data_IF_208296446119
#
_entry.id   IF_208296446119
#
_cell.length_a   1.000
_cell.length_b   1.000
_cell.length_c   1.000
_cell.angle_alpha   90.00
_cell.angle_beta   90.00
_cell.angle_gamma   90.00
#
_symmetry.space_group_name_H-M   'P 1'
#
loop_
_entity.id
_entity.type
_entity.pdbx_description
1 polymer ?
#
# COMPACT_ATOMS: atom_id res chain seq x y z
N UNK A 1 0.14 -38.76 4.46
CA UNK A 1 0.26 -37.97 3.24
C UNK A 1 -0.12 -38.89 2.32
N UNK A 2 -1.44 -38.49 1.45
CA UNK A 2 -2.48 -38.96 0.78
C UNK A 2 -2.37 -38.43 -0.82
N UNK A 3 -1.90 -38.53 -1.93
CA UNK A 3 -1.16 -37.96 -3.35
C UNK A 3 -2.69 -36.98 -3.40
N UNK A 4 -2.69 -35.92 -3.95
CA UNK A 4 -4.00 -35.58 -4.41
C UNK A 4 -4.54 -36.05 -5.40
N UNK A 5 -5.45 -36.63 -5.55
CA UNK A 5 -6.17 -37.53 -6.59
C UNK A 5 -6.50 -36.23 -8.32
N UNK A 6 -5.47 -37.02 -8.94
CA UNK A 6 -5.72 -36.22 -10.25
C UNK A 6 -7.14 -36.66 -10.89
N UNK A 7 -7.89 -35.65 -10.69
CA UNK A 7 -9.57 -35.27 -11.38
C UNK A 7 -9.47 -35.11 -12.23
N UNK A 8 -9.93 -36.21 -13.12
CA UNK A 8 -10.88 -36.82 -14.60
C UNK A 8 -11.47 -35.19 -15.08
N UNK A 9 -10.91 -34.75 -16.00
CA UNK A 9 -11.26 -33.61 -16.71
C UNK A 9 -13.04 -33.75 -16.40
N UNK A 10 -13.90 -33.13 -15.98
CA UNK A 10 -15.31 -32.90 -16.14
C UNK A 10 -15.05 -32.77 -17.34
N UNK A 11 -16.16 -33.46 -17.91
CA UNK A 11 -17.04 -33.35 -19.77
C UNK A 11 -18.12 -32.04 -19.17
N UNK A 12 -18.15 -30.89 -19.29
CA UNK A 12 -18.94 -29.99 -18.78
C UNK A 12 -20.16 -30.19 -20.11
N UNK A 13 -21.07 -30.21 -18.95
CA UNK A 13 -22.59 -31.20 -20.17
C UNK A 13 -22.52 -30.25 -21.13
N UNK A 14 -22.55 -30.90 -22.56
CA UNK A 14 -22.75 -30.26 -23.95
C UNK A 14 -23.89 -29.16 -23.64
N UNK A 15 -24.07 -28.30 -24.63
CA UNK A 15 -24.69 -26.99 -24.74
C UNK A 15 -26.49 -27.78 -25.28
N UNK A 16 -25.66 -29.22 -25.43
CA UNK A 16 -27.33 -29.96 -26.19
C UNK A 16 -27.82 -30.60 -24.95
N UNK A 17 -27.14 -30.56 -23.89
CA UNK A 17 -28.18 -31.52 -22.71
C UNK A 17 -28.77 -30.54 -21.33
N UNK A 18 -29.87 -29.95 -22.39
CA UNK A 18 -30.51 -28.91 -21.74
C UNK A 18 -31.02 -29.62 -20.39
N UNK A 19 -31.60 -30.80 -20.52
CA UNK A 19 -31.46 -31.58 -19.25
C UNK A 19 -31.28 -31.67 -18.03
N UNK A 20 -29.76 -31.55 -17.94
CA UNK A 20 -29.16 -32.28 -16.61
C UNK A 20 -28.67 -30.49 -16.40
N UNK A 21 -28.58 -29.63 -17.56
CA UNK A 21 -28.34 -28.27 -16.70
C UNK A 21 -29.47 -27.81 -16.26
N UNK A 22 -30.82 -28.16 -16.77
CA UNK A 22 -31.95 -27.56 -16.03
C UNK A 22 -32.37 -28.19 -14.83
N UNK A 23 -31.97 -29.21 -14.31
CA UNK A 23 -32.27 -29.47 -13.13
C UNK A 23 -30.94 -29.37 -12.39
N UNK A 24 -29.43 -28.59 -12.42
CA UNK A 24 -29.27 -28.32 -11.62
C UNK A 24 -29.06 -26.75 -11.39
N UNK A 25 -29.84 -25.89 -11.93
CA UNK A 25 -30.60 -24.65 -11.80
C UNK A 25 -31.88 -24.89 -10.89
N UNK A 26 -32.34 -26.02 -11.54
CA UNK A 26 -33.03 -26.27 -10.24
C UNK A 26 -33.21 -26.81 -8.88
N UNK A 27 -31.91 -27.55 -8.65
CA UNK A 27 -31.31 -27.53 -7.49
C UNK A 27 -31.49 -26.40 -6.50
N UNK A 28 -31.72 -26.60 -5.06
CA UNK A 28 -32.31 -25.18 -4.39
C UNK A 28 -30.83 -24.87 -3.80
N UNK A 29 -29.96 -26.13 -3.30
CA UNK A 29 -28.82 -25.64 -2.77
C UNK A 29 -27.35 -24.94 -3.80
N UNK A 30 -27.94 -25.09 -5.38
CA UNK A 30 -27.26 -24.75 -6.40
C UNK A 30 -27.62 -23.31 -6.45
N UNK A 31 -28.33 -23.04 -6.38
CA UNK A 31 -28.95 -21.83 -6.61
C UNK A 31 -28.74 -21.12 -5.80
N UNK A 32 -28.81 -21.43 -4.58
CA UNK A 32 -28.40 -20.47 -3.32
C UNK A 32 -27.05 -20.23 -3.62
N UNK A 33 -25.94 -21.28 -3.67
CA UNK A 33 -25.03 -20.84 -4.10
C UNK A 33 -24.48 -20.42 -4.46
N UNK A 34 -24.75 -20.35 -6.10
CA UNK A 34 -24.73 -19.40 -7.39
C UNK A 34 -25.25 -17.89 -7.45
N UNK A 35 -26.16 -17.88 -6.75
CA UNK A 35 -26.53 -16.08 -6.27
C UNK A 35 -25.89 -15.69 -5.47
N UNK A 36 -25.04 -16.34 -4.11
CA UNK A 36 -24.07 -16.07 -3.48
C UNK A 36 -22.62 -15.58 -4.27
N UNK A 37 -21.96 -16.52 -5.53
CA UNK A 37 -21.12 -16.42 -5.92
C UNK A 37 -21.22 -15.50 -6.48
N UNK A 38 -22.04 -15.05 -7.50
CA UNK A 38 -22.68 -13.82 -8.22
C UNK A 38 -22.64 -12.47 -7.19
N UNK A 39 -22.63 -12.37 -6.19
CA UNK A 39 -22.59 -11.00 -5.17
C UNK A 39 -21.68 -11.28 -4.37
N UNK A 40 -20.89 -12.55 -3.98
CA UNK A 40 -19.65 -12.32 -2.96
C UNK A 40 -18.73 -13.41 -3.37
N UNK A 41 -17.54 -13.48 -3.22
CA UNK A 41 -16.45 -14.84 -3.32
C UNK A 41 -16.53 -15.59 -2.19
N UNK A 42 -16.90 -16.72 -2.50
CA UNK A 42 -16.99 -18.11 -1.46
C UNK A 42 -16.11 -18.85 -2.17
N UNK A 43 -14.91 -18.67 -0.78
CA UNK A 43 -13.54 -19.03 -0.51
C UNK A 43 -13.53 -20.84 -0.74
N UNK A 44 -12.83 -21.79 -0.78
CA UNK A 44 -12.64 -22.85 -1.05
C UNK A 44 -13.03 -23.67 0.49
N UNK A 45 -12.10 -23.29 1.31
CA UNK A 45 -12.48 -23.50 2.93
C UNK A 45 -14.42 -23.66 3.21
N UNK A 46 -14.29 -22.75 2.91
CA UNK A 46 -15.84 -22.07 3.32
C UNK A 46 -16.65 -23.26 2.26
N UNK A 47 -16.70 -22.99 1.26
CA UNK A 47 -17.31 -24.21 0.35
C UNK A 47 -17.45 -25.88 0.65
N UNK A 48 -15.91 -26.20 1.13
CA UNK A 48 -15.99 -27.61 1.35
C UNK A 48 -16.43 -27.93 2.79
N UNK A 49 -17.09 -26.61 3.53
CA UNK A 49 -18.13 -26.96 4.88
C UNK A 49 -19.60 -27.01 4.63
N UNK A 50 -19.55 -26.93 3.63
CA UNK A 50 -21.64 -26.30 3.00
C UNK A 50 -21.58 -27.23 2.41
N UNK A 51 -23.47 -27.38 2.61
CA UNK A 51 -24.21 -28.28 2.25
C UNK A 51 -23.93 -28.11 0.31
N UNK A 52 -23.54 -29.24 -0.33
CA UNK A 52 -23.48 -29.53 -2.18
C UNK A 52 -24.89 -30.32 -2.03
N UNK A 53 -24.61 -29.50 -3.76
CA UNK A 53 -25.89 -29.94 -4.55
C UNK A 53 -25.78 -31.65 -5.15
N UNK A 54 -26.94 -32.14 -5.11
CA UNK A 54 -27.42 -33.29 -5.43
C UNK A 54 -26.17 -34.23 -6.23
N UNK A 55 -25.67 -34.70 -5.90
CA UNK A 55 -24.84 -35.25 -6.74
C UNK A 55 -23.50 -34.96 -7.52
N UNK A 56 -22.98 -33.99 -6.86
CA UNK A 56 -21.78 -33.08 -7.33
C UNK A 56 -20.55 -33.17 -6.22
N UNK A 57 -19.34 -33.32 -6.42
CA UNK A 57 -18.61 -32.69 -5.47
C UNK A 57 -17.91 -31.66 -5.01
N UNK A 58 -17.42 -31.09 -4.44
CA UNK A 58 -16.76 -29.64 -3.77
C UNK A 58 -16.14 -29.21 -5.06
N UNK A 59 -15.06 -30.00 -5.55
CA UNK A 59 -14.49 -29.81 -6.43
C UNK A 59 -15.40 -29.02 -7.99
N UNK A 60 -16.35 -30.30 -8.15
CA UNK A 60 -16.95 -30.07 -9.31
C UNK A 60 -18.38 -28.87 -8.95
N UNK A 61 -18.74 -28.56 -7.87
CA UNK A 61 -19.24 -27.26 -7.63
C UNK A 61 -18.60 -25.91 -7.57
N UNK A 62 -17.24 -26.13 -7.22
CA UNK A 62 -16.21 -24.86 -7.44
C UNK A 62 -16.18 -24.74 -8.91
N UNK A 63 -15.99 -25.21 -9.79
CA UNK A 63 -16.16 -25.49 -10.87
C UNK A 63 -16.84 -24.68 -11.65
N UNK A 64 -18.08 -25.20 -11.48
CA UNK A 64 -19.50 -24.31 -11.31
C UNK A 64 -19.95 -23.09 -11.09
N UNK A 65 -19.45 -23.11 -9.60
CA UNK A 65 -19.15 -21.36 -9.42
C UNK A 65 -18.34 -20.67 -10.37
N UNK A 66 -17.34 -21.16 -10.22
CA UNK A 66 -15.86 -20.14 -11.13
C UNK A 66 -16.82 -19.86 -12.29
N UNK A 67 -17.42 -20.84 -12.92
CA UNK A 67 -17.86 -20.57 -14.42
C UNK A 67 -19.19 -19.17 -14.36
N UNK A 68 -20.05 -19.63 -12.79
CA UNK A 68 -20.91 -18.24 -13.25
C UNK A 68 -20.01 -16.85 -12.87
N UNK A 69 -19.13 -17.28 -12.06
CA UNK A 69 -18.57 -15.81 -11.69
C UNK A 69 -17.88 -15.24 -13.30
N UNK A 70 -17.19 -16.27 -13.77
CA UNK A 70 -16.85 -15.75 -15.48
C UNK A 70 -17.75 -15.07 -16.15
N UNK A 71 -19.12 -15.54 -16.30
CA UNK A 71 -20.14 -15.00 -17.00
C UNK A 71 -20.26 -13.18 -16.92
N UNK A 72 -19.78 -13.09 -15.69
CA UNK A 72 -20.22 -11.47 -14.77
C UNK A 72 -18.35 -10.52 -14.50
N UNK A 73 -17.62 -11.38 -15.52
CA UNK A 73 -16.14 -10.68 -14.63
C UNK A 73 -15.40 -9.86 -16.15
N UNK A 74 -14.78 -9.09 -15.81
CA UNK A 74 -14.11 -8.20 -16.30
C UNK A 74 -12.72 -9.00 -16.49
N UNK A 75 -12.04 -8.87 -17.96
CA UNK A 75 -11.16 -9.59 -18.59
C UNK A 75 -9.61 -8.04 -18.48
N UNK A 76 -8.57 -8.68 -17.83
CA UNK A 76 -7.66 -8.15 -18.20
C UNK A 76 -7.12 -7.87 -19.39
N UNK A 77 -6.62 -6.42 -20.06
CA UNK A 77 -6.56 -6.45 -21.60
C UNK A 77 -4.81 -7.19 -21.95
N UNK A 78 -4.08 -7.52 -20.80
CA UNK A 78 -2.78 -8.25 -20.74
C UNK A 78 -2.78 -10.01 -20.88
N UNK A 79 -2.40 -10.48 -21.58
CA UNK A 79 -1.84 -11.59 -21.63
C UNK A 79 -0.56 -12.27 -20.90
N UNK A 80 -0.34 -13.01 -19.60
CA UNK A 80 0.86 -13.69 -19.66
C UNK A 80 1.65 -14.20 -20.82
N UNK A 81 2.84 -14.35 -20.69
CA UNK A 81 3.57 -14.91 -21.37
C UNK A 81 3.51 -16.36 -21.76
N UNK A 82 2.78 -17.58 -21.63
CA UNK A 82 1.73 -18.33 -21.82
C UNK A 82 0.46 -17.86 -22.77
N UNK A 83 0.27 -16.95 -22.94
CA UNK A 83 -1.06 -16.45 -23.52
C UNK A 83 -2.20 -16.47 -23.08
N UNK A 84 -2.57 -16.94 -21.78
CA UNK A 84 -3.11 -16.81 -20.62
C UNK A 84 -3.91 -15.75 -19.99
N UNK A 85 -5.83 -15.89 -20.52
CA UNK A 85 -6.02 -14.63 -19.66
C UNK A 85 -6.15 -14.38 -18.71
N UNK A 86 -6.28 -13.18 -17.78
CA UNK A 86 -6.39 -12.89 -16.71
C UNK A 86 -8.04 -12.42 -16.36
N UNK A 87 -8.66 -12.81 -15.44
CA UNK A 87 -10.00 -11.94 -15.34
C UNK A 87 -10.74 -12.28 -13.76
N UNK A 88 -11.23 -11.04 -13.32
CA UNK A 88 -11.61 -10.87 -12.16
C UNK A 88 -13.64 -10.48 -11.99
N UNK A 89 -13.79 -10.83 -11.42
CA UNK A 89 -15.74 -10.01 -11.08
C UNK A 89 -15.24 -9.44 -9.37
N UNK A 90 -16.14 -8.29 -9.84
CA UNK A 90 -16.77 -7.19 -8.96
C UNK A 90 -17.60 -7.63 -8.05
N UNK A 91 -17.03 -8.25 -6.21
CA UNK A 91 -18.18 -8.56 -5.31
C UNK A 91 -18.41 -7.49 -4.71
N UNK A 92 -19.24 -7.50 -3.64
CA UNK A 92 -19.85 -6.53 -2.87
C UNK A 92 -18.69 -5.98 -2.05
N UNK A 93 -18.12 -6.87 -1.34
CA UNK A 93 -16.77 -6.48 -0.28
C UNK A 93 -15.68 -5.84 -1.08
N UNK A 94 -15.44 -6.07 -2.54
CA UNK A 94 -14.49 -5.58 -3.55
C UNK A 94 -15.01 -3.78 -4.03
N UNK A 95 -16.48 -3.99 -3.82
CA UNK A 95 -17.04 -2.71 -4.55
C UNK A 95 -16.78 -2.01 -3.32
N UNK A 96 -17.14 -2.41 -1.88
CA UNK A 96 -16.84 -1.58 -0.39
C UNK A 96 -15.66 -0.85 -0.46
N UNK A 97 -14.21 -2.11 -0.65
CA UNK A 97 -12.96 -1.65 -0.73
C UNK A 97 -13.01 -0.23 -1.74
N UNK A 98 -13.27 -0.48 -2.91
CA UNK A 98 -13.36 0.62 -3.82
C UNK A 98 -13.77 1.75 -3.42
N UNK A 99 -15.25 2.03 -2.88
CA UNK A 99 -15.78 2.87 -2.64
C UNK A 99 -14.66 3.61 -1.48
N UNK A 100 -14.13 3.21 -0.19
CA UNK A 100 -13.67 3.47 0.82
C UNK A 100 -12.13 4.09 0.23
N UNK A 101 -11.42 3.66 -0.73
CA UNK A 101 -10.44 4.10 -1.37
C UNK A 101 -10.75 5.06 -2.54
N UNK A 102 -11.77 5.59 -3.14
CA UNK A 102 -12.00 6.27 -3.68
C UNK A 102 -12.67 7.86 -2.93
N UNK A 103 -13.15 7.70 -1.87
CA UNK A 103 -13.79 8.46 -0.90
C UNK A 103 -12.16 9.20 -0.50
N UNK A 104 -11.26 8.28 -0.11
CA UNK A 104 -9.99 8.65 0.80
C UNK A 104 -8.76 9.01 -0.01
N UNK A 105 -8.33 8.29 -0.92
CA UNK A 105 -7.14 8.63 -1.43
C UNK A 105 -6.93 9.65 -2.74
N UNK A 106 -7.83 10.08 -2.99
CA UNK A 106 -8.09 11.06 -4.12
C UNK A 106 -6.79 12.19 -4.12
N UNK A 107 -6.29 13.29 -5.04
CA UNK A 107 -5.90 14.23 -4.23
C UNK A 107 -6.55 15.28 -3.88
N UNK A 108 -8.22 15.58 -4.37
CA UNK A 108 -9.10 16.56 -3.25
C UNK A 108 -9.56 15.86 -2.42
N UNK A 109 -9.59 14.74 -1.80
CA UNK A 109 -9.65 14.26 -0.51
C UNK A 109 -9.40 14.84 0.95
N UNK A 110 -10.09 14.88 2.03
CA UNK A 110 -10.19 15.25 3.19
C UNK A 110 -8.74 15.10 3.37
N UNK A 111 -8.35 13.21 3.59
CA UNK A 111 -7.41 12.89 3.66
C UNK A 111 -6.05 13.12 3.65
N UNK A 112 -5.86 13.33 1.80
CA UNK A 112 -4.99 13.85 1.13
C UNK A 112 -4.65 15.60 2.01
N UNK A 113 -5.29 16.68 1.86
CA UNK A 113 -5.47 17.68 2.76
C UNK A 113 -4.76 17.61 4.58
N UNK A 114 -5.35 16.68 5.12
CA UNK A 114 -4.55 16.22 6.07
C UNK A 114 -3.00 15.28 6.61
N UNK A 115 -2.92 14.64 5.81
CA UNK A 115 -1.71 14.45 5.14
C UNK A 115 -0.20 15.89 4.62
N UNK A 116 -0.80 16.39 3.94
CA UNK A 116 -0.09 17.37 3.93
C UNK A 116 0.08 18.80 4.82
N UNK A 117 -0.25 18.73 5.70
CA UNK A 117 -0.37 19.20 6.98
C UNK A 117 0.54 18.14 7.52
N UNK A 118 1.50 18.81 8.95
CA UNK A 118 2.71 18.48 9.78
C UNK A 118 2.80 16.93 9.87
N UNK A 119 1.17 16.91 10.57
CA UNK A 119 1.44 15.49 11.51
C UNK A 119 1.38 14.11 10.38
N UNK A 120 0.79 14.60 9.14
CA UNK A 120 0.80 13.79 7.91
C UNK A 120 1.96 13.40 7.45
N UNK A 121 2.90 14.72 7.70
CA UNK A 121 3.84 14.62 6.94
C UNK A 121 4.75 13.36 7.65
N UNK A 122 4.69 13.19 9.00
CA UNK A 122 5.50 11.77 9.90
C UNK A 122 5.41 10.70 9.09
N UNK A 123 3.80 10.49 9.26
CA UNK A 123 3.25 9.26 8.66
C UNK A 123 4.22 8.93 7.22
N UNK A 124 3.98 10.06 6.35
CA UNK A 124 4.82 9.69 4.80
C UNK A 124 6.11 8.93 5.15
N UNK A 125 6.94 9.68 5.89
CA UNK A 125 8.16 9.30 6.41
C UNK A 125 8.21 8.05 6.93
N UNK A 126 7.37 7.58 7.53
CA UNK A 126 7.41 6.39 8.16
C UNK A 126 6.77 5.43 6.89
N UNK A 127 5.61 5.76 6.78
CA UNK A 127 5.45 4.69 5.59
C UNK A 127 6.55 4.11 4.26
N UNK A 128 7.26 5.47 3.60
CA UNK A 128 8.07 5.36 2.86
C UNK A 128 9.27 4.24 3.30
N UNK A 129 9.86 4.44 4.71
CA UNK A 129 10.46 4.19 4.99
C UNK A 129 10.56 2.24 4.60
N UNK A 130 9.02 1.91 6.10
CA UNK A 130 8.29 1.03 5.86
C UNK A 130 8.34 0.04 4.64
N UNK A 131 7.99 0.68 3.66
CA UNK A 131 7.53 0.26 1.92
C UNK A 131 8.95 -0.33 1.79
N UNK A 132 10.10 0.49 1.58
CA UNK A 132 11.21 0.52 1.22
C UNK A 132 12.02 -0.95 2.00
N UNK A 133 11.46 -1.01 3.40
CA UNK A 133 12.34 -1.95 3.98
C UNK A 133 11.69 -3.46 3.38
N UNK A 134 10.37 -3.50 3.64
CA UNK A 134 9.38 -4.62 3.23
C UNK A 134 9.80 -5.26 1.81
N UNK A 135 9.48 -3.96 0.85
CA UNK A 135 9.43 -4.34 -0.56
C UNK A 135 11.03 -5.13 -0.92
N UNK A 136 12.50 -4.61 -0.15
CA UNK A 136 13.39 -5.56 -0.33
C UNK A 136 13.08 -7.00 0.52
N UNK A 137 12.75 -7.04 1.51
CA UNK A 137 12.61 -8.29 2.27
C UNK A 137 11.94 -9.51 1.11
N UNK A 138 10.25 -8.90 0.55
CA UNK A 138 9.63 -9.68 -0.49
C UNK A 138 10.33 -9.55 -1.14
N UNK A 139 11.17 -9.32 -2.01
CA UNK A 139 12.16 -9.92 -3.02
C UNK A 139 13.05 -10.68 -2.85
N UNK A 140 12.93 -10.87 -1.53
CA UNK A 140 13.94 -12.05 -0.77
C UNK A 140 15.25 -11.47 -0.36
N UNK A 141 15.19 -10.08 0.15
CA UNK A 141 16.46 -9.52 0.34
C UNK A 141 16.62 -9.94 1.67
N UNK A 142 18.28 -10.25 2.46
CA UNK A 142 17.84 -10.35 3.88
C UNK A 142 18.34 -8.86 3.91
N UNK A 143 16.97 -8.55 5.14
CA UNK A 143 17.50 -7.35 5.69
C UNK A 143 16.97 -7.51 7.43
N UNK A 144 17.88 -6.71 8.13
CA UNK A 144 17.36 -6.42 9.44
C UNK A 144 17.14 -4.88 9.32
N UNK A 145 14.78 -5.12 9.59
CA UNK A 145 14.35 -3.78 9.76
C UNK A 145 14.83 -3.05 10.74
N UNK A 146 15.60 -2.99 11.74
CA UNK A 146 16.08 -2.01 12.84
C UNK A 146 17.23 -1.27 12.25
N UNK A 147 18.34 -1.70 11.53
CA UNK A 147 19.42 -2.07 10.76
C UNK A 147 19.17 -0.32 9.82
N UNK A 148 17.93 -1.22 8.85
CA UNK A 148 17.68 -0.72 7.78
C UNK A 148 17.03 1.03 8.12
N UNK A 149 16.19 0.92 8.76
CA UNK A 149 15.41 2.07 9.94
C UNK A 149 16.54 2.71 10.08
N UNK A 150 17.17 2.23 10.87
CA UNK A 150 18.70 3.46 11.30
C UNK A 150 19.37 3.75 10.03
N UNK A 151 19.73 3.08 9.23
CA UNK A 151 20.42 3.65 7.95
C UNK A 151 19.73 4.43 7.22
N UNK A 152 18.65 4.87 7.36
CA UNK A 152 17.62 5.78 6.41
C UNK A 152 17.19 7.04 6.91
N UNK A 153 17.30 6.65 8.61
CA UNK A 153 17.36 8.17 9.63
C UNK A 153 18.31 8.58 9.33
N UNK A 154 19.48 7.52 9.59
CA UNK A 154 20.69 8.75 10.17
C UNK A 154 21.36 9.13 8.67
N UNK A 155 20.95 8.71 7.90
CA UNK A 155 21.67 9.38 6.26
C UNK A 155 22.88 8.48 5.85
N UNK A 156 23.63 8.23 6.80
CA UNK A 156 24.66 7.28 6.67
C UNK A 156 24.97 6.64 5.04
N UNK A 157 26.72 6.84 5.12
CA UNK A 157 26.86 6.32 3.41
C UNK A 157 26.55 4.49 3.36
N UNK A 158 26.50 3.95 2.86
CA UNK A 158 26.03 2.81 2.29
C UNK A 158 27.37 1.53 2.74
N UNK A 159 27.34 0.92 3.49
CA UNK A 159 28.33 0.04 3.70
C UNK A 159 28.42 -1.10 2.79
N UNK A 160 27.58 -1.85 2.09
CA UNK A 160 27.21 -2.96 1.80
C UNK A 160 26.45 -3.26 0.57
N UNK A 161 26.26 -3.80 -0.27
CA UNK A 161 25.16 -4.40 -1.58
C UNK A 161 24.18 -3.66 -0.73
N UNK A 162 23.48 -4.41 0.39
CA UNK A 162 21.86 -4.43 0.55
C UNK A 162 21.44 -2.94 1.33
N UNK A 163 22.95 -2.07 2.15
CA UNK A 163 22.67 -0.82 2.33
C UNK A 163 22.72 0.25 1.09
N UNK A 164 22.85 -0.49 0.04
CA UNK A 164 22.88 0.77 -1.41
C UNK A 164 21.59 0.11 -1.99
N UNK A 165 21.07 -0.60 -2.27
CA UNK A 165 19.42 -0.77 -2.55
C UNK A 165 18.48 -0.79 -1.68
N UNK A 166 18.13 -0.72 -0.56
CA UNK A 166 17.84 0.06 0.20
C UNK A 166 17.82 1.79 0.22
N UNK A 167 18.87 2.32 -0.14
CA UNK A 167 18.41 3.86 -0.07
C UNK A 167 18.59 3.81 -1.37
N UNK A 168 18.55 3.02 -2.72
CA UNK A 168 18.40 3.43 -4.05
C UNK A 168 16.47 3.02 -3.89
N UNK A 169 16.03 2.12 -3.08
CA UNK A 169 14.58 1.59 -2.80
C UNK A 169 13.94 2.36 -2.33
N UNK A 170 14.37 3.42 -1.14
CA UNK A 170 13.92 4.73 -0.84
C UNK A 170 14.02 6.11 -1.23
N UNK A 171 15.11 6.29 -2.10
CA UNK A 171 15.42 7.48 -2.89
C UNK A 171 14.30 7.56 -3.99
N UNK A 172 14.13 6.03 -4.66
CA UNK A 172 12.81 6.61 -5.86
C UNK A 172 11.39 6.49 -5.37
N UNK A 173 11.26 6.10 -4.31
CA UNK A 173 9.99 6.77 -3.85
C UNK A 173 9.67 8.19 -3.81
N UNK A 174 10.62 9.00 -3.24
CA UNK A 174 10.69 10.07 -3.60
C UNK A 174 11.07 10.68 -5.18
N UNK A 175 11.50 10.15 -6.02
CA UNK A 175 12.27 10.85 -7.46
C UNK A 175 10.51 10.48 -8.60
N UNK A 176 9.81 9.00 -7.46
CA UNK A 176 8.43 9.31 -8.69
C UNK A 176 8.00 10.06 -9.01
N UNK A 177 7.88 11.27 -8.03
CA UNK A 177 7.03 12.33 -8.01
C UNK A 177 7.26 13.40 -9.35
N UNK A 178 8.62 13.32 -9.11
CA UNK A 178 8.84 13.89 -10.63
C UNK A 178 8.47 13.38 -12.05
N UNK A 179 8.49 12.27 -11.99
CA UNK A 179 7.81 11.11 -13.38
C UNK A 179 6.00 11.22 -13.19
N UNK A 180 5.76 11.50 -12.57
CA UNK A 180 4.02 11.69 -12.83
C UNK A 180 3.06 12.23 -13.96
N UNK A 181 4.30 12.92 -14.23
CA UNK A 181 3.46 13.44 -16.19
C UNK A 181 4.09 12.65 -17.38
N UNK A 182 4.95 11.53 -16.79
CA UNK A 182 5.44 10.74 -18.03
C UNK A 182 4.66 9.45 -18.07
N UNK A 183 4.03 9.33 -19.48
CA UNK A 183 3.48 8.06 -19.75
C UNK A 183 4.58 6.91 -19.52
N UNK A 184 3.64 5.90 -19.14
CA UNK A 184 4.46 4.42 -19.28
C UNK A 184 5.03 3.85 -20.33
N UNK A 185 6.44 3.76 -20.41
CA UNK A 185 7.02 3.01 -21.49
C UNK A 185 8.21 1.89 -21.08
N UNK A 186 8.41 1.25 -22.30
CA UNK A 186 9.74 0.14 -21.88
C UNK A 186 11.06 1.08 -21.14
N UNK A 187 10.98 1.82 -22.02
CA UNK A 187 12.28 2.89 -21.39
C UNK A 187 12.06 3.73 -19.79
N UNK A 188 10.74 4.20 -19.34
CA UNK A 188 10.19 4.28 -18.24
C UNK A 188 10.70 3.26 -17.22
N UNK A 189 10.04 2.16 -17.70
CA UNK A 189 10.26 0.75 -16.56
C UNK A 189 11.98 0.84 -16.44
N UNK A 190 12.61 0.67 -17.95
CA UNK A 190 14.02 0.61 -17.53
C UNK A 190 14.88 1.20 -16.73
N UNK A 191 14.74 2.80 -16.85
CA UNK A 191 15.00 3.41 -16.24
C UNK A 191 14.82 3.70 -14.17
N UNK A 192 13.37 3.32 -13.95
CA UNK A 192 12.86 2.87 -12.79
C UNK A 192 14.04 1.29 -12.57
N UNK A 193 14.12 0.71 -13.26
CA UNK A 193 15.05 -0.87 -12.75
C UNK A 193 16.58 -0.56 -12.74
N UNK A 194 16.97 0.42 -13.34
CA UNK A 194 18.72 0.50 -13.48
C UNK A 194 19.01 1.96 -12.12
N UNK A 195 18.22 2.49 -11.89
CA UNK A 195 18.22 3.67 -11.05
C UNK A 195 18.14 2.46 -9.98
N UNK A 196 17.24 1.65 -9.39
CA UNK A 196 17.51 0.64 -8.18
C UNK A 196 18.31 -0.36 -8.13
N UNK A 197 18.95 -0.51 -8.99
CA UNK A 197 20.43 -1.57 -9.07
C UNK A 197 21.34 -0.34 -8.70
N UNK A 198 21.71 0.70 -9.09
CA UNK A 198 22.90 1.80 -9.50
C UNK A 198 23.87 1.87 -8.45
N UNK A 199 25.10 1.43 -8.56
CA UNK A 199 26.25 0.61 -7.80
C UNK A 199 25.67 -0.37 -7.24
N UNK A 200 24.75 -1.19 -7.14
CA UNK A 200 24.71 -2.34 -6.17
C UNK A 200 25.64 -3.49 -7.16
N UNK A 201 26.28 -4.46 -6.10
CA UNK A 201 27.18 -5.34 -6.64
C UNK A 201 25.68 -6.50 -6.28
N UNK A 202 25.34 -6.95 -6.92
CA UNK A 202 24.28 -8.16 -7.30
C UNK A 202 24.65 -9.73 -6.61
N UNK A 203 26.21 -9.50 -6.91
CA UNK A 203 26.63 -10.63 -6.35
C UNK A 203 26.80 -10.86 -4.98
N UNK A 204 27.27 -9.47 -4.29
CA UNK A 204 26.99 -9.40 -2.51
C UNK A 204 25.80 -9.42 -1.80
N UNK A 205 24.94 -9.78 -2.39
CA UNK A 205 23.62 -9.24 -2.02
C UNK A 205 23.32 -10.76 -1.56
N UNK A 206 23.01 -10.89 0.12
CA UNK A 206 22.47 -12.42 0.37
C UNK A 206 20.96 -12.53 0.35
N UNK A 207 20.47 -13.72 -0.24
CA UNK A 207 19.06 -13.90 -0.57
C UNK A 207 18.51 -14.64 -0.20
N UNK A 208 17.35 -14.89 0.17
CA UNK A 208 16.34 -16.10 0.09
C UNK A 208 15.06 -16.58 -1.06
N UNK A 209 14.87 -17.54 -0.84
CA UNK A 209 14.26 -18.32 -1.68
C UNK A 209 12.82 -17.16 -1.68
N UNK A 210 12.04 -16.49 -2.61
CA UNK A 210 11.04 -15.54 -2.65
C UNK A 210 10.19 -16.52 -3.21
N UNK A 211 9.26 -17.21 -1.99
CA UNK A 211 8.08 -17.70 -2.34
C UNK A 211 7.00 -17.13 -3.06
N UNK A 212 6.85 -16.21 -4.16
CA UNK A 212 5.43 -16.00 -4.56
C UNK A 212 4.63 -16.92 -4.76
N UNK A 213 3.41 -16.62 -4.15
CA UNK A 213 2.09 -17.03 -3.41
C UNK A 213 1.56 -17.67 -4.68
N UNK A 214 1.63 -16.94 -6.03
CA UNK A 214 0.85 -17.34 -7.18
C UNK A 214 1.66 -18.43 -8.10
N UNK A 215 2.89 -18.55 -8.32
CA UNK A 215 3.18 -19.35 -9.06
C UNK A 215 3.26 -20.50 -8.62
N UNK A 216 3.05 -21.80 -8.34
CA UNK A 216 3.59 -23.15 -8.46
C UNK A 216 4.45 -23.10 -9.68
N UNK A 217 5.72 -22.91 -9.63
CA UNK A 217 6.66 -23.13 -10.86
C UNK A 217 6.63 -24.44 -11.25
N UNK A 218 5.68 -24.29 -12.43
CA UNK A 218 5.31 -24.95 -13.47
C UNK A 218 7.21 -24.84 -14.30
N UNK A 219 7.56 -25.62 -14.21
CA UNK A 219 9.32 -25.62 -15.30
C UNK A 219 8.61 -24.98 -16.19
N UNK A 220 8.53 -23.37 -16.41
CA UNK A 220 8.35 -22.35 -17.33
C UNK A 220 8.90 -22.58 -18.58
N UNK A 221 8.89 -22.98 -19.67
CA UNK A 221 9.39 -22.70 -21.15
C UNK A 221 10.30 -21.33 -21.02
N UNK A 222 11.50 -21.18 -21.37
CA UNK A 222 12.63 -20.17 -21.14
C UNK A 222 11.93 -19.29 -21.96
N UNK A 223 10.88 -18.31 -21.70
CA UNK A 223 10.81 -16.71 -22.20
C UNK A 223 11.48 -16.20 -23.03
N UNK A 224 11.25 -15.94 -24.23
CA UNK A 224 12.15 -15.05 -25.29
C UNK A 224 12.02 -13.24 -25.22
N UNK A 225 13.24 -13.27 -25.27
CA UNK A 225 12.84 -11.86 -25.23
C UNK A 225 12.15 -10.97 -26.20
N UNK A 226 11.54 -11.37 -27.31
CA UNK A 226 10.57 -11.37 -27.89
C UNK A 226 9.11 -11.04 -27.69
N UNK A 227 8.55 -11.90 -26.58
CA UNK A 227 7.38 -12.41 -25.95
C UNK A 227 7.94 -11.49 -24.51
N UNK A 228 8.70 -11.12 -23.92
CA UNK A 228 8.94 -10.36 -22.83
C UNK A 228 8.60 -8.75 -23.31
N UNK A 229 8.96 -8.33 -24.58
CA UNK A 229 8.95 -7.43 -25.03
C UNK A 229 7.58 -6.87 -25.27
N UNK A 230 6.77 -7.75 -26.10
CA UNK A 230 5.22 -7.75 -26.16
C UNK A 230 4.99 -7.55 -24.87
N UNK A 231 5.11 -8.31 -23.96
CA UNK A 231 4.06 -8.50 -23.16
C UNK A 231 4.21 -7.25 -22.26
N UNK A 232 5.79 -6.46 -22.23
CA UNK A 232 6.13 -4.94 -21.45
C UNK A 232 5.17 -3.79 -22.28
N UNK A 233 5.35 -4.41 -23.45
CA UNK A 233 4.30 -3.13 -24.73
C UNK A 233 3.20 -3.24 -24.25
N UNK A 234 1.95 -4.20 -24.06
CA UNK A 234 0.81 -4.86 -23.81
C UNK A 234 0.34 -3.96 -21.73
N UNK A 235 1.27 -3.98 -21.26
CA UNK A 235 1.36 -3.82 -20.00
C UNK A 235 1.39 -2.10 -20.27
N UNK A 236 2.47 -1.67 -20.74
CA UNK A 236 2.40 0.17 -20.43
C UNK A 236 1.20 0.29 -21.48
N UNK A 237 0.42 -0.09 -22.71
CA UNK A 237 -0.43 0.56 -23.51
C UNK A 237 -1.72 0.25 -22.15
N UNK A 238 -1.70 -0.64 -21.49
CA UNK A 238 -3.21 -1.23 -20.56
C UNK A 238 -2.91 0.53 -19.20
N UNK A 239 -1.79 0.32 -18.56
CA UNK A 239 -1.00 1.49 -17.60
C UNK A 239 -1.71 2.80 -18.49
N UNK A 240 -1.17 3.00 -19.42
CA UNK A 240 -1.74 4.69 -20.46
C UNK A 240 -3.14 4.66 -20.53
N UNK A 241 -4.10 3.52 -20.87
CA UNK A 241 -5.47 3.62 -20.46
C UNK A 241 -5.75 3.47 -22.10
N UNK A 242 -4.94 2.91 -22.87
CA UNK A 242 -5.16 2.76 -24.70
C UNK A 242 -5.47 1.49 -24.35
N UNK A 243 -5.52 0.58 -23.86
CA UNK A 243 -6.06 -0.98 -23.35
C UNK A 243 -7.17 -1.41 -22.37
N UNK A 244 -8.27 -2.11 -22.19
CA UNK A 244 -8.43 -2.22 -21.24
C UNK A 244 -10.20 -1.35 -20.73
N UNK A 245 -11.13 -1.39 -19.84
CA UNK A 245 -12.20 -0.81 -19.52
C UNK A 245 -11.47 0.78 -19.11
N UNK A 246 -12.54 1.22 -19.91
CA UNK A 246 -12.14 3.04 -19.19
C UNK A 246 -12.81 3.41 -17.79
N UNK A 247 -13.92 2.60 -17.28
CA UNK A 247 -14.19 2.66 -16.43
C UNK A 247 -13.66 1.33 -15.27
N UNK A 248 -12.47 0.99 -15.30
CA UNK A 248 -12.34 0.19 -14.25
C UNK A 248 -11.33 0.91 -13.00
N UNK A 249 -11.94 0.49 -12.41
CA UNK A 249 -11.13 1.24 -10.74
C UNK A 249 -9.99 1.00 -10.69
N UNK A 250 -9.05 2.89 -10.45
CA UNK A 250 -7.78 3.04 -10.12
C UNK A 250 -7.05 2.18 -9.17
N UNK A 251 -7.94 1.85 -8.22
CA UNK A 251 -7.19 1.34 -7.17
C UNK A 251 -6.93 -0.65 -7.80
N UNK A 252 -7.82 -0.95 -8.87
CA UNK A 252 -7.82 -2.34 -9.01
C UNK A 252 -6.52 -2.28 -10.03
N UNK A 253 -6.13 -1.53 -10.97
CA UNK A 253 -5.56 -1.55 -11.79
C UNK A 253 -4.48 -0.90 -11.52
N UNK A 254 -4.41 -0.66 -10.72
CA UNK A 254 -2.64 0.03 -10.07
C UNK A 254 -2.18 -1.62 -9.35
N UNK A 255 -3.42 -2.17 -8.37
CA UNK A 255 -2.94 -3.48 -8.14
C UNK A 255 -3.08 -4.65 -9.32
N UNK A 256 -3.37 -4.59 -10.34
CA UNK A 256 -2.78 -5.42 -11.45
C UNK A 256 -1.62 -5.26 -11.93
N UNK A 257 -1.50 -3.86 -12.15
CA UNK A 257 -0.04 -3.23 -12.82
C UNK A 257 1.10 -3.95 -11.58
N UNK A 258 1.01 -3.30 -10.27
CA UNK A 258 1.84 -3.92 -9.47
C UNK A 258 1.97 -5.80 -9.23
N UNK A 259 0.97 -6.76 -9.58
CA UNK A 259 1.25 -7.78 -9.51
C UNK A 259 1.29 -8.88 -10.69
N UNK A 260 1.09 -8.13 -11.90
CA UNK A 260 2.00 -8.08 -13.44
C UNK A 260 3.17 -7.84 -13.38
N UNK A 261 3.98 -6.84 -12.80
CA UNK A 261 5.09 -6.68 -12.96
C UNK A 261 6.19 -7.29 -12.35
N UNK A 262 5.26 -7.58 -11.13
CA UNK A 262 6.02 -8.64 -10.05
C UNK A 262 6.16 -10.09 -10.19
N UNK A 263 5.42 -10.45 -11.29
CA UNK A 263 4.91 -12.20 -11.42
C UNK A 263 5.69 -12.55 -12.48
N UNK A 264 5.59 -11.44 -13.69
CA UNK A 264 5.85 -11.50 -15.46
C UNK A 264 7.08 -11.57 -15.61
N UNK A 265 8.31 -11.35 -14.38
CA UNK A 265 9.88 -11.31 -14.62
C UNK A 265 10.61 -10.53 -15.56
N UNK A 266 9.60 -8.76 -15.59
CA UNK A 266 10.13 -8.10 -16.97
C UNK A 266 11.73 -7.95 -17.02
N UNK A 267 12.23 -8.02 -15.39
CA UNK A 267 13.80 -7.60 -15.68
C UNK A 267 14.38 -8.85 -14.42
N UNK A 268 15.81 -9.33 -14.84
CA UNK A 268 15.93 -10.26 -14.07
C UNK A 268 15.91 -10.25 -12.84
N UNK A 269 15.74 -9.58 -12.28
CA UNK A 269 15.80 -9.18 -10.40
C UNK A 269 14.75 -8.32 -10.20
N UNK A 270 14.54 -8.36 -9.11
CA UNK A 270 13.57 -7.21 -7.93
C UNK A 270 12.11 -6.37 -9.02
N UNK A 271 11.58 -7.56 -9.60
CA UNK A 271 10.49 -7.32 -10.04
C UNK A 271 9.55 -6.72 -9.74
N UNK A 272 9.21 -7.05 -8.22
CA UNK A 272 8.44 -6.66 -6.84
C UNK A 272 8.85 -5.69 -6.60
N UNK A 273 9.75 -4.87 -6.25
CA UNK A 273 10.61 -3.14 -6.11
C UNK A 273 10.00 -2.51 -6.71
N UNK A 274 10.29 -2.63 -8.60
CA UNK A 274 9.89 -1.91 -9.54
C UNK A 274 8.28 -1.86 -9.47
N UNK A 275 7.84 -3.21 -9.64
CA UNK A 275 5.97 -2.97 -8.99
C UNK A 275 5.45 -2.25 -8.49
N UNK A 276 6.17 -1.84 -7.05
CA UNK A 276 5.96 -0.77 -6.02
C UNK A 276 5.96 0.43 -6.70
N UNK A 277 6.90 0.80 -7.08
CA UNK A 277 7.31 2.14 -7.73
C UNK A 277 6.05 1.93 -8.83
N UNK A 278 5.63 1.18 -10.07
CA UNK A 278 4.77 1.67 -11.14
C UNK A 278 3.16 1.23 -10.26
N UNK A 279 3.36 0.75 -8.89
CA UNK A 279 1.78 0.79 -8.38
C UNK A 279 1.86 2.54 -8.19
N UNK A 280 2.63 3.16 -7.34
CA UNK A 280 2.87 4.52 -6.66
C UNK A 280 2.68 5.54 -8.00
N UNK A 281 3.28 5.42 -9.03
CA UNK A 281 3.62 6.29 -9.97
C UNK A 281 2.25 6.25 -10.68
N UNK A 282 1.47 4.76 -10.95
CA UNK A 282 -0.08 5.23 -11.58
C UNK A 282 -1.07 5.72 -10.63
N UNK A 283 -0.78 5.52 -9.11
CA UNK A 283 -1.94 6.18 -8.41
C UNK A 283 -1.41 7.69 -8.37
N UNK A 284 -0.63 8.19 -8.58
CA UNK A 284 -0.12 9.33 -8.41
C UNK A 284 -0.77 10.60 -9.99
N UNK A 285 -0.64 9.77 -11.23
CA UNK A 285 -0.54 9.81 -12.36
C UNK A 285 -2.61 9.91 -12.69
N UNK A 286 -2.91 9.30 -11.66
CA UNK A 286 -4.19 9.15 -11.82
C UNK A 286 -5.22 10.02 -10.66
N UNK A 287 -4.67 11.07 -9.95
CA UNK A 287 -5.05 11.71 -8.69
C UNK A 287 -4.80 11.19 -7.70
N UNK A 288 -4.57 10.05 -7.51
CA UNK A 288 -4.82 8.85 -5.94
C UNK A 288 -3.91 8.78 -5.40
N UNK A 289 -2.75 10.19 -4.89
CA UNK A 289 -1.69 10.16 -4.61
C UNK A 289 -1.59 9.42 -2.71
N UNK A 290 -2.87 9.28 -1.98
CA UNK A 290 -2.81 8.78 -1.17
C UNK A 290 -2.89 6.80 -0.89
N UNK A 291 -2.83 6.73 -1.91
CA UNK A 291 -2.83 4.97 -2.41
C UNK A 291 -1.60 4.97 -2.45
N UNK A 292 -0.90 5.96 -3.19
CA UNK A 292 0.78 5.44 -3.66
C UNK A 292 1.60 5.69 -2.45
N UNK A 293 0.90 6.75 -0.51
CA UNK A 293 1.84 6.60 -0.13
C UNK A 293 1.57 5.23 0.99
N UNK A 294 0.19 4.32 1.21
CA UNK A 294 0.03 3.39 2.04
C UNK A 294 1.21 2.33 1.90
N UNK A 295 1.69 1.86 3.21
CA UNK A 295 2.57 0.82 3.14
C UNK A 295 1.90 -0.75 2.84
N UNK A 296 1.71 -0.66 1.54
CA UNK A 296 1.22 -1.89 0.95
C UNK A 296 1.83 -2.91 1.55
N UNK A 297 3.50 -3.11 1.18
CA UNK A 297 4.55 -3.75 1.16
C UNK A 297 4.84 -4.74 2.63
N UNK A 298 4.37 -3.67 3.68
CA UNK A 298 4.61 -3.88 4.94
C UNK A 298 3.29 -4.89 5.62
N UNK A 299 2.07 -4.38 4.91
CA UNK A 299 1.29 -5.36 5.21
C UNK A 299 0.74 -6.48 4.76
N UNK A 300 1.12 -6.51 3.18
CA UNK A 300 0.91 -7.91 2.51
C UNK A 300 2.26 -8.73 3.37
N UNK A 301 3.11 -8.42 3.68
CA UNK A 301 4.22 -9.41 4.36
C UNK A 301 3.82 -9.63 5.52
N UNK A 302 3.16 -8.87 6.34
CA UNK A 302 2.49 -8.89 8.06
C UNK A 302 1.46 -10.03 7.13
N UNK A 303 0.56 -9.99 6.49
CA UNK A 303 -0.61 -10.94 6.74
C UNK A 303 0.08 -12.55 5.46
N UNK A 304 1.11 -12.13 4.73
CA UNK A 304 1.92 -13.57 4.55
C UNK A 304 2.64 -14.38 5.09
N UNK A 305 2.93 -13.72 6.43
CA UNK A 305 3.73 -14.42 7.62
C UNK A 305 2.87 -14.70 8.78
N UNK A 306 1.31 -14.41 8.32
CA UNK A 306 0.11 -14.92 9.48
C UNK A 306 0.35 -14.18 10.57
N UNK A 307 1.02 -13.02 10.29
CA UNK A 307 0.75 -11.32 11.53
C UNK A 307 -0.44 -10.71 11.62
N UNK A 308 -0.53 -10.87 10.55
CA UNK A 308 -2.24 -10.25 10.44
C UNK A 308 -3.45 -11.36 10.81
N UNK A 309 -4.23 -10.59 11.41
CA UNK A 309 -5.44 -11.23 12.21
C UNK A 309 -6.09 -11.59 10.59
N UNK A 310 -6.74 -13.49 10.64
CA UNK A 310 -7.53 -13.52 9.28
C UNK A 310 -8.50 -13.14 8.82
N UNK A 311 -9.29 -12.44 10.07
CA UNK A 311 -10.59 -11.54 10.06
C UNK A 311 -10.49 -10.69 9.15
N UNK A 312 -9.03 -10.08 9.16
CA UNK A 312 -9.23 -8.53 8.36
C UNK A 312 -9.05 -9.15 6.46
N UNK A 313 -8.37 -9.79 6.17
CA UNK A 313 -7.65 -10.37 4.94
C UNK A 313 -8.14 -11.81 5.07
N UNK A 314 -9.24 -12.14 4.06
CA UNK A 314 -9.75 -13.39 4.41
C UNK A 314 -9.10 -14.28 2.94
N UNK A 315 -8.71 -13.81 2.16
CA UNK A 315 -9.26 -14.83 0.62
C UNK A 315 -7.56 -15.04 0.46
N UNK A 316 -7.24 -16.31 0.09
CA UNK A 316 -5.91 -16.57 -0.37
C UNK A 316 -5.65 -16.61 -1.78
N UNK A 317 -4.30 -16.55 -2.06
CA UNK A 317 -3.90 -16.83 -3.31
C UNK A 317 -3.92 -18.53 -3.65
N UNK A 318 -3.81 -19.18 -2.88
CA UNK A 318 -4.29 -20.61 -3.40
C UNK A 318 -5.55 -20.65 -3.89
N UNK A 319 -6.74 -20.20 -3.86
CA UNK A 319 -7.82 -20.02 -4.55
C UNK A 319 -7.70 -19.81 -6.00
N UNK A 320 -6.35 -18.90 -6.37
CA UNK A 320 -6.68 -18.50 -7.72
C UNK A 320 -5.91 -19.92 -8.62
N UNK A 321 -5.23 -20.81 -8.07
CA UNK A 321 -4.84 -21.87 -8.65
C UNK A 321 -5.70 -22.62 -8.83
N UNK A 322 -6.92 -22.55 -7.70
CA UNK A 322 -8.07 -23.62 -7.98
C UNK A 322 -8.81 -23.23 -9.04
N UNK A 323 -9.28 -22.20 -8.99
CA UNK A 323 -10.54 -21.58 -10.42
C UNK A 323 -9.70 -21.58 -11.77
N UNK A 324 -8.23 -21.25 -11.97
CA UNK A 324 -7.32 -21.48 -12.98
C UNK A 324 -7.68 -22.29 -13.86
N UNK A 325 -7.31 -22.46 -15.03
CA UNK A 325 -7.22 -23.12 -16.33
C UNK A 325 -6.05 -23.01 -16.86
N UNK A 326 -5.82 -23.94 -17.73
CA UNK A 326 -4.21 -23.66 -18.67
C UNK A 326 -4.58 -22.44 -19.42
N UNK A 327 -5.41 -21.69 -19.94
CA UNK A 327 -6.05 -21.03 -20.99
C UNK A 327 -6.54 -19.77 -19.94
N UNK A 328 -7.12 -20.13 -18.70
CA UNK A 328 -7.55 -18.69 -17.69
C UNK A 328 -7.26 -19.23 -16.69
N UNK A 329 -7.27 -17.36 -16.18
CA UNK A 329 -6.58 -17.30 -14.68
C UNK A 329 -7.96 -16.68 -13.95
N UNK A 330 -8.75 -17.07 -12.92
CA UNK A 330 -9.48 -16.11 -11.99
C UNK A 330 -8.61 -15.40 -10.44
N UNK A 331 -8.54 -14.40 -11.67
CA UNK A 331 -7.73 -13.25 -10.67
C UNK A 331 -8.55 -13.04 -9.58
N UNK A 332 -10.09 -13.27 -8.99
CA UNK A 332 -10.64 -12.44 -8.07
C UNK A 332 -9.98 -12.72 -6.51
N UNK A 333 -9.62 -14.05 -6.16
CA UNK A 333 -9.28 -13.65 -4.79
C UNK A 333 -7.64 -12.19 -4.76
N UNK A 334 -7.02 -12.66 -5.49
CA UNK A 334 -5.93 -11.61 -5.83
C UNK A 334 -6.84 -10.01 -5.77
N UNK A 335 -7.42 -9.47 -6.39
CA UNK A 335 -7.95 -8.25 -6.28
C UNK A 335 -8.40 -8.05 -5.11
N UNK A 336 -9.42 -9.20 -4.17
CA UNK A 336 -10.28 -8.55 -3.33
C UNK A 336 -8.94 -8.49 -1.64
N UNK A 337 -7.71 -9.92 -1.95
CA UNK A 337 -6.83 -9.27 -0.67
C UNK A 337 -6.22 -8.29 -1.03
N UNK A 338 -5.85 -7.96 -2.08
CA UNK A 338 -5.00 -6.24 -2.36
C UNK A 338 -5.69 -5.12 -1.77
N UNK A 339 -6.91 -5.15 -2.30
CA UNK A 339 -7.91 -4.06 -1.83
C UNK A 339 -8.51 -4.10 -0.50
N UNK A 340 -8.11 -5.02 0.37
CA UNK A 340 -8.54 -5.31 1.65
C UNK A 340 -7.29 -4.60 2.47
N UNK A 341 -6.06 -5.35 1.73
CA UNK A 341 -4.84 -4.70 2.27
C UNK A 341 -4.38 -3.15 2.27
N UNK A 342 -5.21 -2.42 0.82
CA UNK A 342 -5.36 -1.23 0.99
C UNK A 342 -6.27 -0.69 2.12
N UNK A 343 -7.34 -1.36 2.21
CA UNK A 343 -8.11 -0.47 3.31
C UNK A 343 -8.04 -1.02 4.85
N UNK A 344 -7.17 -1.64 5.19
CA UNK A 344 -6.68 -2.09 6.54
C UNK A 344 -5.04 -0.30 6.79
N UNK A 345 -4.42 -0.23 5.30
CA UNK A 345 -3.08 0.24 5.43
C UNK A 345 -4.25 1.91 5.38
N UNK A 346 -5.54 2.30 4.98
CA UNK A 346 -6.10 3.34 4.95
C UNK A 346 -6.46 3.29 6.29
N UNK A 347 -7.32 2.43 7.26
CA UNK A 347 -7.35 2.53 8.57
C UNK A 347 -6.14 3.05 9.43
N UNK A 348 -5.03 2.47 9.39
CA UNK A 348 -3.95 2.35 9.72
C UNK A 348 -3.83 4.26 10.05
N UNK A 349 -3.62 4.75 8.80
CA UNK A 349 -3.51 6.31 8.38
C UNK A 349 -4.53 7.06 8.63
N UNK A 350 -5.88 6.73 8.74
CA UNK A 350 -6.78 7.70 9.54
C UNK A 350 -7.02 7.83 10.87
N UNK A 351 -6.34 6.45 11.85
CA UNK A 351 -6.51 6.15 13.13
C UNK A 351 -5.28 7.22 13.43
N UNK A 352 -4.29 7.04 12.42
CA UNK A 352 -2.88 8.02 13.06
C UNK A 352 -3.23 9.39 12.97
N UNK A 353 -3.69 9.55 11.85
CA UNK A 353 -4.07 11.35 11.99
C UNK A 353 -5.11 11.77 12.87
N UNK A 354 -6.44 10.67 13.01
CA UNK A 354 -7.25 11.14 14.05
C UNK A 354 -6.57 11.12 15.53
N UNK A 355 -5.41 10.21 15.83
CA UNK A 355 -4.37 10.48 17.43
C UNK A 355 -3.84 11.66 17.02
N UNK A 356 -3.76 12.11 16.16
CA UNK A 356 -2.48 13.54 16.18
C UNK A 356 -3.33 14.47 16.24
N UNK A 357 -4.78 14.61 15.91
CA UNK A 357 -5.86 15.66 16.29
C UNK A 357 -5.72 15.82 17.56
N UNK A 358 -5.98 14.77 18.50
CA UNK A 358 -7.10 14.47 19.58
C UNK A 358 -5.43 15.17 20.53
N UNK A 359 -4.62 14.56 20.20
CA UNK A 359 -3.27 14.87 20.81
C UNK A 359 -2.80 16.87 20.76
N UNK A 360 -3.26 17.17 19.61
CA UNK A 360 -3.25 18.95 19.59
C UNK A 360 -4.61 19.22 20.04
N UNK A 361 -5.85 18.78 20.02
CA UNK A 361 -6.54 19.28 20.84
C UNK A 361 -6.29 19.66 22.25
N UNK A 362 -6.14 18.47 23.24
CA UNK A 362 -5.35 18.00 24.20
C UNK A 362 -4.37 19.41 24.65
N UNK A 363 -3.73 19.29 24.20
CA UNK A 363 -2.09 20.30 24.44
C UNK A 363 -2.76 22.06 24.06
N UNK A 364 -3.72 22.26 23.38
CA UNK A 364 -4.22 23.06 23.57
C UNK A 364 -5.41 23.52 24.23
N UNK A 365 -6.28 22.67 24.99
CA UNK A 365 -7.28 22.61 26.00
C UNK A 365 -6.19 23.05 27.38
N UNK A 366 -5.12 22.22 27.42
CA UNK A 366 -4.09 21.98 28.53
C UNK A 366 -3.55 24.11 28.28
N UNK A 367 -2.99 24.37 27.50
CA UNK A 367 -2.75 25.86 27.57
C UNK A 367 -3.39 26.40 27.58
N UNK A 368 -4.65 26.86 27.51
CA UNK A 368 -5.89 27.70 27.67
C UNK A 368 -6.36 27.47 29.20
N UNK A 369 -6.01 26.44 29.70
CA UNK A 369 -5.99 26.59 31.41
C UNK A 369 -4.93 26.45 32.11
N UNK A 370 -4.14 26.34 31.54
CA UNK A 370 -2.38 26.73 32.30
C UNK A 370 -2.23 28.10 32.98
N UNK A 371 -2.66 28.12 34.70
CA UNK A 371 -3.13 29.25 35.71
C UNK A 371 -1.35 30.21 35.40
N UNK A 372 -0.79 29.32 35.11
CA UNK A 372 0.77 29.89 35.75
C UNK A 372 1.57 30.49 34.09
N UNK A 373 1.10 30.06 32.61
CA UNK A 373 1.20 31.10 31.65
C UNK A 373 0.45 32.15 31.52
N UNK A 374 0.72 33.60 31.41
CA UNK A 374 -0.08 34.69 30.81
C UNK A 374 -0.60 34.01 29.62
N UNK A 375 -1.27 35.33 28.90
CA UNK A 375 -1.87 35.16 27.51
C UNK A 375 -1.35 35.00 26.62
N UNK A 376 0.06 36.08 26.34
CA UNK A 376 1.19 35.91 25.55
C UNK A 376 1.79 35.44 25.82
N UNK A 377 2.50 34.60 26.86
CA UNK A 377 3.09 33.35 26.26
C UNK A 377 2.40 32.21 25.96
N UNK A 378 1.11 31.75 26.16
CA UNK A 378 0.05 30.44 25.65
C UNK A 378 0.36 31.18 24.04
N UNK A 379 0.20 32.30 23.49
CA UNK A 379 0.36 32.95 22.26
C UNK A 379 1.45 32.49 21.63
N UNK A 380 2.24 32.16 22.58
CA UNK A 380 3.90 31.85 21.53
C UNK A 380 3.86 30.70 21.62
N UNK A 381 3.82 30.03 22.65
CA UNK A 381 3.80 28.52 23.02
C UNK A 381 2.89 27.76 21.57
N UNK A 382 1.62 28.60 21.52
CA UNK A 382 0.61 27.43 20.50
C UNK A 382 1.56 28.04 19.32
N UNK A 383 1.99 28.87 18.88
CA UNK A 383 2.87 29.50 17.33
C UNK A 383 4.29 28.31 17.43
N UNK A 384 4.57 28.31 18.35
CA UNK A 384 6.07 27.58 18.68
C UNK A 384 5.76 26.15 17.78
N UNK A 385 4.48 25.53 18.76
CA UNK A 385 3.79 24.26 18.56
C UNK A 385 3.23 24.13 16.69
N UNK A 386 2.62 25.40 16.16
CA UNK A 386 2.28 25.11 14.77
C UNK A 386 3.84 25.23 13.94
N UNK A 387 4.55 26.11 14.52
CA UNK A 387 6.11 26.22 13.52
C UNK A 387 7.28 25.58 14.50
N UNK A 388 7.53 24.48 14.59
CA UNK A 388 8.81 23.86 15.06
C UNK A 388 10.13 24.56 14.84
N UNK A 389 10.56 25.17 13.64
CA UNK A 389 11.83 25.58 13.22
C UNK A 389 11.62 27.46 13.32
N UNK A 390 10.71 27.39 14.00
CA UNK A 390 10.43 29.37 13.97
C UNK A 390 11.74 29.78 14.75
N UNK A 391 11.96 31.02 14.62
CA UNK A 391 12.80 31.99 15.26
C UNK A 391 11.71 32.51 15.72
N UNK A 392 11.91 33.08 17.07
CA UNK A 392 10.97 34.17 18.34
C UNK A 392 12.22 34.97 18.36
N UNK A 393 11.97 36.50 18.58
CA UNK A 393 12.52 37.25 18.67
C UNK A 393 11.96 37.99 19.55
N UNK A 394 12.73 38.77 20.21
CA UNK A 394 12.17 39.75 21.62
C UNK A 394 11.01 40.95 21.00
N UNK A 395 11.67 41.83 19.77
CA UNK A 395 11.11 42.61 19.32
C UNK A 395 10.23 42.17 18.41
N UNK A 396 10.01 41.32 17.53
CA UNK A 396 8.66 40.76 17.05
C UNK A 396 7.65 40.45 18.50
N UNK A 397 7.82 39.97 18.90
CA UNK A 397 7.01 39.50 20.21
C UNK A 397 6.56 41.08 20.78
N UNK A 398 7.27 42.05 21.20
CA UNK A 398 7.40 43.42 21.60
C UNK A 398 6.29 44.06 20.71
N UNK A 399 6.11 44.27 19.02
CA UNK A 399 5.77 44.44 18.57
C UNK A 399 4.25 43.76 18.35
N UNK A 400 4.09 42.52 18.59
CA UNK A 400 2.83 41.69 18.20
C UNK A 400 1.73 41.81 19.22
N UNK A 401 2.50 42.22 20.65
CA UNK A 401 1.70 41.90 21.50
C UNK A 401 1.50 43.13 21.76
N UNK A 402 1.73 44.42 21.60
CA UNK A 402 2.29 46.24 21.84
C UNK A 402 2.84 46.16 23.54
N UNK A 403 3.66 45.80 23.83
CA UNK A 403 4.28 45.57 25.46
C UNK A 403 5.55 46.31 25.46
N UNK A 404 5.67 46.83 26.46
CA UNK A 404 7.51 46.99 26.56
C UNK A 404 8.68 45.87 26.46
N UNK A 405 9.86 46.29 25.86
CA UNK A 405 11.07 45.32 25.34
C UNK A 405 11.08 44.96 27.11
N UNK A 406 11.13 44.90 28.17
CA UNK A 406 11.32 44.38 29.36
C UNK A 406 10.03 43.01 29.21
N UNK A 407 9.02 43.51 29.03
CA UNK A 407 7.76 42.35 29.15
C UNK A 407 8.30 41.63 28.25
N UNK A 408 8.24 41.98 26.87
CA UNK A 408 8.23 40.66 26.33
C UNK A 408 9.93 39.79 26.16
N UNK A 409 10.89 40.61 27.14
CA UNK A 409 12.11 39.79 26.91
C UNK A 409 11.38 38.67 28.03
N UNK A 410 10.86 39.11 29.43
CA UNK A 410 10.44 38.42 30.30
C UNK A 410 10.15 37.50 30.18
N UNK A 411 8.96 37.70 29.39
CA UNK A 411 7.74 36.24 28.38
C UNK A 411 8.86 35.20 27.97
N UNK A 412 9.03 35.65 27.18
CA UNK A 412 10.54 34.86 26.73
C UNK A 412 11.43 33.81 27.13
N UNK A 413 11.82 34.60 28.52
CA UNK A 413 12.60 33.89 29.37
C UNK A 413 12.34 33.24 30.01
N UNK A 414 10.55 33.13 30.75
CA UNK A 414 10.26 32.60 31.58
C UNK A 414 10.04 31.02 30.68
N UNK A 415 9.53 31.29 29.48
CA UNK A 415 9.37 30.03 28.73
C UNK A 415 10.76 29.04 28.60
N UNK A 416 11.88 29.59 28.73
CA UNK A 416 13.09 29.15 28.45
C UNK A 416 13.21 28.20 29.65
N UNK A 417 12.82 29.10 31.16
CA UNK A 417 13.09 28.31 32.43
C UNK A 417 12.22 27.20 32.58
N UNK A 418 10.57 27.46 31.86
CA UNK A 418 9.67 26.83 31.99
C UNK A 418 10.73 25.26 31.30
N UNK A 419 10.97 25.54 29.91
CA UNK A 419 12.28 24.58 29.00
C UNK A 419 10.61 24.23 28.11
N UNK A 420 10.18 25.13 27.62
CA UNK A 420 9.06 25.43 26.49
C UNK A 420 9.50 26.28 25.19
N UNK A 421 11.33 26.44 25.56
CA UNK A 421 11.70 27.20 24.40
C UNK A 421 13.58 27.07 24.80
N UNK A 422 14.05 27.00 23.89
CA UNK A 422 15.79 26.77 24.13
C UNK A 422 16.33 28.44 23.47
N UNK A 423 16.94 28.95 24.22
CA UNK A 423 17.73 29.97 23.99
C UNK A 423 19.15 30.12 23.14
N UNK A 424 18.87 30.62 22.15
CA UNK A 424 20.06 30.76 21.24
C UNK A 424 21.17 31.97 20.96
N UNK A 425 22.66 32.33 20.94
CA UNK A 425 22.78 33.59 20.85
C UNK A 425 23.01 33.22 19.32
N UNK A 426 22.69 34.24 18.42
CA UNK A 426 22.97 33.92 16.76
C UNK A 426 23.33 35.70 16.28
N UNK A 427 24.84 35.85 16.15
CA UNK A 427 25.86 36.92 16.07
C UNK A 427 25.27 37.71 17.21
N UNK A 428 24.83 38.76 17.64
CA UNK A 428 24.72 40.14 18.43
C UNK A 428 22.99 40.02 19.33
N UNK A 429 22.69 38.98 18.66
CA UNK A 429 21.00 38.99 19.07
C UNK A 429 20.76 37.48 19.90
N UNK A 430 20.11 37.32 20.62
CA UNK A 430 19.46 36.03 21.39
C UNK A 430 17.83 35.78 20.61
N UNK A 431 18.05 34.46 19.70
CA UNK A 431 16.50 33.83 19.54
C UNK A 431 16.74 32.58 20.07
N UNK A 432 14.68 32.51 20.23
CA UNK A 432 14.12 31.77 20.98
C UNK A 432 13.58 30.81 20.13
N UNK A 433 13.88 29.58 20.38
CA UNK A 433 13.65 28.47 19.40
C UNK A 433 12.72 27.27 20.70
N UNK A 434 11.67 26.78 19.73
CA UNK A 434 11.03 25.59 20.35
C UNK A 434 11.79 24.42 21.09
N UNK A 435 11.31 24.17 22.14
CA UNK A 435 12.18 22.90 22.77
C UNK A 435 11.52 21.48 22.13
N UNK A 436 12.37 20.75 21.23
CA UNK A 436 11.75 19.54 20.70
C UNK A 436 11.23 18.64 21.35
N UNK A 437 11.54 18.80 22.86
CA UNK A 437 10.00 18.08 24.08
C UNK A 437 8.96 18.83 23.83
N UNK A 438 8.75 20.57 23.23
CA UNK A 438 7.92 20.89 23.34
C UNK A 438 6.44 19.83 23.52
N UNK A 439 6.17 19.52 22.52
CA UNK A 439 4.53 18.33 22.66
C UNK A 439 4.92 17.70 23.45
N UNK A 440 5.56 17.02 23.80
CA UNK A 440 5.41 15.99 25.14
C UNK A 440 5.62 16.69 26.32
N UNK A 441 6.22 17.78 26.88
CA UNK A 441 5.80 18.44 27.97
C UNK A 441 4.70 18.45 27.99
N UNK A 442 3.61 19.12 27.01
CA UNK A 442 2.50 19.74 27.16
C UNK A 442 1.49 18.76 26.80
N UNK A 443 1.86 17.54 26.48
CA UNK A 443 0.81 16.75 26.37
C UNK A 443 0.97 15.76 27.37
N UNK A 444 1.92 15.62 28.26
CA UNK A 444 1.91 14.88 29.85
C UNK A 444 3.03 13.72 29.15
N UNK A 445 3.74 13.20 29.68
CA UNK A 445 4.57 11.99 29.76
C UNK A 445 3.23 10.43 29.55
N UNK A 446 3.46 10.03 28.87
CA UNK A 446 2.85 8.47 28.45
C UNK A 446 2.86 8.04 29.59
N UNK A 447 1.72 7.31 30.51
CA UNK A 447 1.44 6.61 31.22
C UNK A 447 2.43 5.19 30.54
N UNK A 448 3.59 4.76 30.68
CA UNK A 448 4.04 3.40 30.08
C UNK A 448 3.12 2.47 30.31
#
# INVERSE_FOLDING_TARGET
>A
MREPDQGVPIRMPSPHDSGAVNALLADPVFAALAEEAARDYIDWDELAKRPLPAGLSATDTWQLLTAVRRFGSTQFPIRDMRGRVYWYTLTRESSLCVDAIERHCRADSATHRAILHRHGRRFLVGSRIREAIAACQLDGVVVSPDEAESLLMSGRAPRNATDRLILNSHALLYELDDLADEPFSPELLTRLYERLIEGVDLSALERRPVRHGLTDRVESAPVTPEARAGVIQQFCAYANGETGDPTESVAIKAHALLNTAQHWEFFPDFNGIVGRCIFRLFAAQRDYPVLGYLPISSLYQSWSEGRMESSVVRFSSLDTGRSSSETEVDYTPNVLTYLQISVVALDELLGSIARARRRDAEVRSRLEHDAELNYRQRSIIAHALANPDVELRIREHQTAHNVVYATARADLLDLVDCGYLRQELRGRAFVFLPDPDLPERLGGAEEA
#
